data_IF_291064330154
#
_entry.id   IF_291064330154
#
_cell.length_a   1.000
_cell.length_b   1.000
_cell.length_c   1.000
_cell.angle_alpha   90.00
_cell.angle_beta   90.00
_cell.angle_gamma   90.00
#
_symmetry.space_group_name_H-M   'P 1'
#
loop_
_entity.id
_entity.type
_entity.pdbx_description
1 polymer ?
#
# COMPACT_ATOMS: atom_id res chain seq x y z
N UNK A 1 10.73 23.78 -7.21
CA UNK A 1 10.45 22.71 -6.34
C UNK A 1 11.92 22.10 -6.24
N UNK A 2 12.06 21.69 -4.46
CA UNK A 2 13.81 21.30 -4.19
C UNK A 2 13.76 19.93 -4.95
N UNK A 3 14.83 19.40 -5.17
CA UNK A 3 15.10 18.34 -4.83
C UNK A 3 15.84 17.05 -3.57
N UNK A 4 15.66 16.34 -3.11
CA UNK A 4 16.17 15.40 -2.36
C UNK A 4 17.75 15.28 -2.59
N UNK A 5 18.23 15.64 -1.53
CA UNK A 5 19.90 14.98 -1.66
C UNK A 5 20.16 13.51 -1.97
N UNK A 6 20.96 12.55 -2.85
CA UNK A 6 21.25 11.77 -3.30
C UNK A 6 20.04 11.21 -3.56
N UNK A 7 19.51 11.38 -4.11
CA UNK A 7 17.96 11.11 -4.76
C UNK A 7 18.41 9.45 -5.54
N UNK A 8 19.56 9.64 -6.33
CA UNK A 8 19.87 8.28 -7.03
C UNK A 8 20.20 7.56 -6.55
N UNK A 9 20.98 7.47 -5.33
CA UNK A 9 21.52 6.58 -4.41
C UNK A 9 20.47 6.06 -3.79
N UNK A 10 19.24 6.94 -3.44
CA UNK A 10 17.66 6.18 -2.68
C UNK A 10 17.23 5.19 -3.62
N UNK A 11 16.81 5.89 -4.99
CA UNK A 11 16.43 4.99 -6.08
C UNK A 11 16.92 3.99 -6.47
N UNK A 12 18.69 3.35 -6.51
CA UNK A 12 19.56 2.67 -6.66
C UNK A 12 18.93 1.46 -5.39
N UNK A 13 19.50 2.03 -4.43
CA UNK A 13 18.93 0.88 -3.38
C UNK A 13 17.81 0.42 -3.36
N UNK A 14 16.69 0.97 -3.79
CA UNK A 14 15.09 0.80 -3.61
C UNK A 14 14.96 -0.31 -4.43
N UNK A 15 15.54 0.10 -6.27
CA UNK A 15 15.15 -0.79 -7.52
C UNK A 15 16.27 -2.23 -6.76
N UNK A 16 17.13 -2.00 -6.69
CA UNK A 16 17.93 -2.79 -6.14
C UNK A 16 17.50 -4.29 -5.04
N UNK A 17 17.19 -3.95 -4.08
CA UNK A 17 16.49 -4.55 -2.54
C UNK A 17 14.90 -4.99 -3.08
N UNK A 18 14.15 -4.01 -3.26
CA UNK A 18 12.74 -4.29 -3.55
C UNK A 18 12.36 -5.01 -5.32
N UNK A 19 13.16 -4.59 -6.17
CA UNK A 19 12.78 -4.51 -7.99
C UNK A 19 11.73 -3.50 -7.89
N UNK A 20 11.15 -3.52 -9.50
CA UNK A 20 10.66 -1.89 -10.19
C UNK A 20 9.09 -2.24 -9.39
N UNK A 21 8.38 -3.13 -9.03
CA UNK A 21 7.00 -3.47 -9.08
C UNK A 21 6.57 -2.89 -7.22
N UNK A 22 7.51 -3.43 -6.63
CA UNK A 22 6.96 -2.95 -4.85
C UNK A 22 7.55 -1.58 -4.90
N UNK A 23 8.20 -0.71 -5.81
CA UNK A 23 8.88 0.37 -5.38
C UNK A 23 7.60 1.03 -6.16
N UNK A 24 7.23 0.55 -7.30
CA UNK A 24 5.41 1.43 -8.48
C UNK A 24 4.24 1.22 -7.43
N UNK A 25 4.41 -0.08 -6.82
CA UNK A 25 3.20 -0.61 -6.24
C UNK A 25 2.55 0.44 -4.44
N UNK A 26 3.91 0.71 -4.24
CA UNK A 26 4.06 2.02 -3.14
C UNK A 26 3.86 2.84 -3.47
N UNK A 27 4.35 3.71 -4.51
CA UNK A 27 4.49 4.47 -4.48
C UNK A 27 2.56 5.28 -5.45
N UNK A 28 2.50 3.89 -6.03
CA UNK A 28 0.86 4.30 -6.48
C UNK A 28 -0.17 3.76 -6.00
N UNK A 29 0.22 3.13 -5.16
CA UNK A 29 -0.95 2.30 -4.11
C UNK A 29 -1.05 3.32 -2.68
N UNK A 30 0.26 3.31 -1.85
CA UNK A 30 0.24 3.49 -0.53
C UNK A 30 -0.02 4.62 -0.49
N UNK A 31 1.43 5.54 -1.31
CA UNK A 31 1.57 6.66 -0.83
C UNK A 31 0.86 7.79 -1.89
N UNK A 32 0.31 7.80 -3.22
CA UNK A 32 -0.38 8.63 -4.04
C UNK A 32 -1.55 8.86 -3.19
N UNK A 33 -2.54 8.80 -1.78
CA UNK A 33 -3.81 9.12 -1.73
C UNK A 33 -3.11 10.42 -1.14
N UNK A 34 -2.38 11.43 -0.49
CA UNK A 34 -2.13 12.88 0.14
C UNK A 34 -1.07 13.31 -0.81
N UNK A 35 -1.75 15.11 -0.43
CA UNK A 35 -0.84 15.88 -0.52
C UNK A 35 0.44 16.27 0.90
N UNK A 36 1.55 15.75 0.34
CA UNK A 36 2.61 15.86 1.65
C UNK A 36 3.30 17.02 1.59
N UNK A 37 3.34 17.88 3.03
CA UNK A 37 4.05 19.05 2.95
C UNK A 37 5.56 19.50 2.55
N UNK A 38 5.78 20.41 2.44
CA UNK A 38 7.28 20.94 1.70
C UNK A 38 7.31 20.86 0.65
N UNK A 39 8.61 21.56 0.03
CA UNK A 39 8.94 22.20 -1.30
C UNK A 39 9.21 21.08 -2.30
N UNK A 40 9.17 19.80 -2.01
CA UNK A 40 9.79 18.55 -2.96
C UNK A 40 9.28 17.65 -3.64
N UNK A 41 9.76 17.36 -4.45
CA UNK A 41 8.41 16.27 -5.30
C UNK A 41 7.78 15.20 -4.87
N UNK A 42 6.75 15.00 -5.07
CA UNK A 42 6.16 14.02 -3.94
C UNK A 42 6.61 12.87 -4.16
N UNK A 43 6.76 12.27 -5.15
CA UNK A 43 7.39 10.81 -6.02
C UNK A 43 8.73 10.88 -5.09
N UNK A 44 9.51 11.65 -4.49
CA UNK A 44 10.92 12.05 -4.39
C UNK A 44 10.38 11.75 -2.45
N UNK A 45 9.53 12.28 -1.76
CA UNK A 45 9.15 12.33 -0.59
C UNK A 45 8.78 10.60 -0.64
N UNK A 46 7.88 10.01 -1.36
CA UNK A 46 7.34 8.72 -1.46
C UNK A 46 8.67 7.83 -1.38
N UNK A 47 9.63 7.92 -2.23
CA UNK A 47 10.64 7.10 -2.05
C UNK A 47 11.34 7.39 -0.82
N UNK A 48 12.04 8.18 -0.57
CA UNK A 48 12.29 8.71 1.27
C UNK A 48 12.01 8.13 2.18
N UNK A 49 10.64 7.57 2.37
CA UNK A 49 9.34 7.01 3.40
C UNK A 49 9.90 6.03 3.24
N UNK A 50 10.24 5.15 1.48
CA UNK A 50 10.17 3.69 1.52
C UNK A 50 11.73 3.31 1.56
N UNK A 51 12.19 4.21 1.52
CA UNK A 51 14.00 3.71 1.85
C UNK A 51 14.28 3.91 3.56
N UNK A 52 13.38 4.84 4.42
CA UNK A 52 13.30 5.02 5.81
C UNK A 52 12.64 3.21 5.94
N UNK A 53 12.19 2.84 5.48
CA UNK A 53 11.49 1.33 6.05
C UNK A 53 11.88 0.37 5.36
N UNK A 54 12.82 0.46 4.36
CA UNK A 54 13.99 -0.66 3.80
C UNK A 54 14.86 -0.81 4.37
N UNK A 55 15.54 0.35 5.12
CA UNK A 55 17.03 0.26 6.05
C UNK A 55 16.62 0.77 7.39
N UNK A 56 15.18 0.71 8.16
CA UNK A 56 15.50 1.18 9.50
C UNK A 56 15.67 1.92 9.96
N UNK A 57 15.91 3.19 9.40
CA UNK A 57 16.44 4.64 9.69
C UNK A 57 15.36 5.22 10.78
N UNK A 58 16.00 6.00 11.64
CA UNK A 58 15.77 6.99 12.57
C UNK A 58 15.14 8.27 11.81
N UNK A 59 14.09 8.96 11.90
CA UNK A 59 14.03 10.20 11.97
C UNK A 59 15.25 11.68 11.52
N UNK A 60 16.20 10.92 12.43
CA UNK A 60 17.59 11.72 12.63
C UNK A 60 18.66 11.63 11.56
N UNK A 61 18.40 10.35 11.05
CA UNK A 61 19.31 9.81 10.05
C UNK A 61 19.14 10.61 8.85
N UNK A 62 17.82 10.50 8.70
CA UNK A 62 17.08 11.01 7.31
C UNK A 62 17.58 12.46 7.25
N UNK A 63 18.11 13.41 8.41
CA UNK A 63 18.89 14.59 8.17
C UNK A 63 19.56 14.79 6.58
N UNK A 64 20.38 13.68 6.26
CA UNK A 64 21.39 13.80 5.43
C UNK A 64 20.73 13.63 3.85
N UNK A 65 19.81 13.35 3.88
CA UNK A 65 18.83 13.25 2.48
C UNK A 65 18.01 14.91 2.36
N UNK A 66 17.18 15.20 3.50
CA UNK A 66 16.44 16.11 3.65
C UNK A 66 16.25 16.76 4.92
N UNK A 67 16.07 18.19 5.32
CA UNK A 67 15.94 18.66 6.45
C UNK A 67 14.89 18.06 7.69
N UNK A 68 15.81 17.80 8.86
CA UNK A 68 14.87 16.67 9.82
C UNK A 68 13.12 17.40 10.05
N UNK A 69 12.94 18.46 9.91
CA UNK A 69 11.60 19.12 9.95
C UNK A 69 11.15 18.70 8.66
N UNK A 70 11.42 18.79 7.92
CA UNK A 70 10.64 18.90 6.77
C UNK A 70 10.39 17.15 6.45
N UNK A 71 11.26 16.22 6.67
CA UNK A 71 11.05 14.57 6.86
C UNK A 71 10.33 14.27 8.19
N UNK A 72 10.24 14.86 9.44
CA UNK A 72 9.22 14.57 10.34
C UNK A 72 7.55 15.33 10.18
N UNK A 73 7.42 16.40 9.18
CA UNK A 73 6.36 16.80 8.77
C UNK A 73 5.59 15.75 7.72
N UNK A 74 6.39 15.39 6.62
CA UNK A 74 6.20 13.86 5.77
C UNK A 74 5.51 12.46 6.71
N UNK A 75 6.58 12.43 7.80
CA UNK A 75 6.02 11.16 8.57
C UNK A 75 4.87 11.04 9.33
N UNK A 76 4.76 12.25 10.04
CA UNK A 76 3.88 12.58 10.59
C UNK A 76 2.34 12.56 9.83
N UNK A 77 2.45 13.10 8.27
CA UNK A 77 1.24 12.77 7.59
C UNK A 77 0.59 11.41 7.09
N UNK A 78 1.93 10.88 6.57
CA UNK A 78 2.10 9.05 6.35
C UNK A 78 1.83 8.75 7.00
N UNK A 79 2.47 8.48 8.67
CA UNK A 79 2.16 7.24 9.67
C UNK A 79 1.10 7.59 10.85
N UNK A 80 0.99 8.78 11.29
CA UNK A 80 0.46 9.14 12.36
C UNK A 80 -0.82 9.78 11.68
N UNK A 81 -1.12 10.70 11.01
CA UNK A 81 -2.37 10.89 10.48
C UNK A 81 -2.91 10.11 9.76
N UNK A 82 -2.26 9.68 8.78
CA UNK A 82 -2.69 8.30 7.72
C UNK A 82 -2.42 6.84 7.99
N UNK A 83 -2.05 6.51 8.98
CA UNK A 83 -1.90 5.44 9.36
C UNK A 83 -2.99 4.52 9.65
N UNK A 84 -3.91 4.36 10.25
CA UNK A 84 -5.27 3.87 10.62
C UNK A 84 -5.78 3.89 9.32
N UNK A 85 -5.66 4.47 7.76
CA UNK A 85 -6.62 4.50 6.56
C UNK A 85 -5.74 3.36 5.80
N UNK A 86 -3.86 3.59 6.02
CA UNK A 86 -3.18 2.86 5.72
C UNK A 86 -3.01 1.28 6.40
N UNK A 87 -3.48 1.08 7.42
CA UNK A 87 -3.62 -0.10 8.07
C UNK A 87 -5.07 -0.72 7.31
N UNK A 88 -6.16 -0.28 7.25
CA UNK A 88 -6.89 -1.06 6.86
C UNK A 88 -6.93 -0.77 4.95
N UNK A 89 -6.70 -0.46 4.43
CA UNK A 89 -6.16 -0.24 2.86
C UNK A 89 -5.56 -1.99 2.69
N UNK A 90 -4.17 -2.03 3.39
CA UNK A 90 -3.44 -3.04 3.60
C UNK A 90 -4.01 -4.53 3.87
N UNK A 91 -4.82 -4.20 4.92
CA UNK A 91 -5.54 -5.12 5.35
C UNK A 91 -6.91 -5.73 4.25
N UNK A 92 -7.46 -4.81 3.63
CA UNK A 92 -8.36 -5.28 2.92
C UNK A 92 -7.55 -5.96 1.52
N UNK A 93 -6.57 -5.23 1.43
CA UNK A 93 -5.72 -5.32 0.42
C UNK A 93 -5.33 -6.67 0.29
N UNK A 94 -4.62 -7.05 1.21
CA UNK A 94 -4.17 -8.50 1.42
C UNK A 94 -5.07 -9.89 2.22
N UNK A 95 -6.30 -9.56 2.28
CA UNK A 95 -7.46 -10.53 2.78
C UNK A 95 -8.12 -11.18 1.07
N UNK A 96 -7.82 -9.65 0.33
CA UNK A 96 -8.88 -9.90 -0.85
C UNK A 96 -7.89 -10.17 -2.32
N UNK A 97 -6.66 -9.81 -1.60
CA UNK A 97 -5.02 -10.95 -2.84
C UNK A 97 -5.68 -12.18 -3.03
N UNK A 98 -6.15 -12.97 -2.26
CA UNK A 98 -6.14 -14.79 -2.80
C UNK A 98 -7.46 -14.83 -2.53
N UNK A 99 -8.93 -13.89 -2.82
CA UNK A 99 -10.08 -14.16 -3.25
C UNK A 99 -10.50 -13.41 -4.00
N UNK A 100 -10.17 -13.23 -5.32
CA UNK A 100 -10.84 -12.47 -6.45
C UNK A 100 -11.84 -13.58 -6.98
N UNK A 101 -12.73 -13.08 -7.76
CA UNK A 101 -14.06 -13.74 -8.11
C UNK A 101 -14.03 -15.07 -9.09
N UNK A 102 -12.64 -15.07 -9.69
CA UNK A 102 -12.24 -16.12 -10.69
C UNK A 102 -11.55 -17.14 -9.23
N UNK A 103 -10.79 -16.82 -8.33
CA UNK A 103 -10.55 -18.11 -7.43
C UNK A 103 -11.57 -18.38 -6.45
N UNK A 104 -12.70 -17.81 -6.03
CA UNK A 104 -13.97 -18.37 -5.12
C UNK A 104 -14.52 -19.21 -6.24
N UNK A 105 -14.94 -18.76 -7.69
CA UNK A 105 -15.86 -19.52 -8.54
C UNK A 105 -15.51 -20.73 -8.49
N UNK A 106 -13.90 -20.28 -9.24
CA UNK A 106 -12.99 -21.54 -9.57
C UNK A 106 -12.76 -22.88 -7.93
N UNK A 107 -12.81 -22.40 -6.60
CA UNK A 107 -12.97 -22.94 -5.32
C UNK A 107 -14.25 -23.13 -5.34
N UNK A 108 -15.06 -23.13 -5.60
CA UNK A 108 -16.22 -23.67 -5.34
C UNK A 108 -17.05 -24.50 -6.81
N UNK A 109 -16.36 -24.39 -7.82
CA UNK A 109 -16.65 -25.37 -8.73
C UNK A 109 -15.74 -26.72 -8.65
N UNK A 110 -14.53 -26.57 -7.85
CA UNK A 110 -13.92 -28.00 -6.78
C UNK A 110 -14.58 -28.33 -5.96
N UNK A 111 -14.95 -27.94 -5.10
CA UNK A 111 -15.30 -28.25 -3.59
C UNK A 111 -16.86 -28.04 -3.58
N UNK A 112 -17.78 -27.92 -4.23
CA UNK A 112 -19.13 -27.89 -4.45
C UNK A 112 -19.44 -29.03 -4.66
N UNK A 113 -20.59 -29.88 -3.94
CA UNK A 113 -21.23 -31.11 -4.25
C UNK A 113 -22.03 -30.71 -5.57
N UNK A 114 -22.08 -32.11 -6.78
CA UNK A 114 -22.46 -31.79 -7.78
C UNK A 114 -23.99 -31.00 -8.20
N UNK A 115 -24.60 -30.83 -7.13
CA UNK A 115 -25.67 -30.17 -7.06
C UNK A 115 -25.76 -28.96 -6.56
N UNK A 116 -24.60 -28.29 -6.20
CA UNK A 116 -24.59 -26.82 -5.41
C UNK A 116 -23.89 -25.70 -5.93
N UNK A 117 -24.44 -25.59 -7.49
CA UNK A 117 -24.23 -24.77 -8.10
C UNK A 117 -24.45 -23.03 -7.46
N UNK A 118 -25.62 -23.12 -7.08
CA UNK A 118 -26.08 -21.87 -6.77
C UNK A 118 -25.73 -21.04 -6.12
N UNK A 119 -24.64 -21.08 -4.48
CA UNK A 119 -24.81 -20.62 -3.71
C UNK A 119 -23.34 -19.51 -3.85
N UNK A 120 -22.50 -20.28 -5.14
CA UNK A 120 -21.23 -19.39 -5.47
C UNK A 120 -21.71 -18.22 -6.11
N UNK A 121 -22.94 -17.88 -6.17
CA UNK A 121 -23.98 -16.52 -7.58
C UNK A 121 -23.98 -15.69 -6.25
N UNK A 122 -24.36 -16.38 -5.08
CA UNK A 122 -25.00 -15.58 -4.16
C UNK A 122 -23.77 -14.90 -3.01
N UNK A 123 -22.62 -15.88 -2.96
CA UNK A 123 -21.60 -15.35 -2.11
C UNK A 123 -20.82 -13.87 -3.25
N UNK A 124 -21.33 -13.83 -4.48
CA UNK A 124 -21.07 -12.62 -5.10
C UNK A 124 -22.06 -11.55 -5.11
N UNK A 125 -22.94 -11.74 -5.13
CA UNK A 125 -24.32 -10.49 -4.80
C UNK A 125 -24.51 -10.98 -2.77
N UNK A 126 -23.91 -10.39 -2.22
CA UNK A 126 -24.19 -10.01 -0.64
C UNK A 126 -25.79 -9.66 -0.45
N UNK A 127 -26.64 -10.78 -0.74
CA UNK A 127 -28.05 -10.54 0.20
C UNK A 127 -28.53 -9.41 0.95
N UNK A 128 -29.06 -8.92 1.22
CA UNK A 128 -30.05 -8.13 2.35
C UNK A 128 -30.45 -9.41 3.21
N UNK A 129 -30.78 -8.90 4.30
CA UNK A 129 -31.14 -9.97 5.54
C UNK A 129 -32.52 -10.14 5.56
N UNK A 130 -33.31 -10.46 4.51
CA UNK A 130 -34.94 -10.98 4.92
C UNK A 130 -35.23 -12.12 4.15
N UNK A 131 -34.42 -12.73 3.40
CA UNK A 131 -34.94 -14.44 3.08
C UNK A 131 -34.71 -15.34 3.65
N UNK A 132 -35.42 -15.54 4.83
CA UNK A 132 -35.68 -16.86 5.26
C UNK A 132 -36.77 -16.98 5.28
N UNK A 133 -37.93 -17.82 5.12
CA UNK A 133 -39.51 -18.31 5.41
C UNK A 133 -39.06 -19.06 6.98
#
# INVERSE_FOLDING_TARGET
VKKIREIEHVKSTLYETLGTIPVFFFLNELFSAEHYPGPYCNVEKGLLVLYQLVQGYSINEMERFMPRSSFHDIHKAFYVKGGNVLDKKISSMLLTMFSTDKLRVASASLNNPENFKHITLMLHFGYPPDFFP
#
